data_IF_017012000465
#
_entry.id   IF_017012000465
#
_cell.length_a   1.000
_cell.length_b   1.000
_cell.length_c   1.000
_cell.angle_alpha   90.00
_cell.angle_beta   90.00
_cell.angle_gamma   90.00
#
_symmetry.space_group_name_H-M   'P 1'
#
loop_
_entity.id
_entity.type
_entity.pdbx_description
1 polymer ?
#
# COMPACT_ATOMS: atom_id res chain seq x y z
N UNK A 1 16.96 -15.19 3.81
CA UNK A 1 17.27 -13.64 3.76
C UNK A 1 16.29 -13.04 2.96
N UNK A 2 15.37 -12.67 3.58
CA UNK A 2 14.02 -12.08 2.82
C UNK A 2 14.70 -10.35 2.72
N UNK A 3 15.45 -10.41 1.72
CA UNK A 3 15.79 -8.87 1.10
C UNK A 3 14.54 -8.17 0.94
N UNK A 4 14.08 -6.79 2.15
CA UNK A 4 13.06 -6.53 2.08
C UNK A 4 13.48 -5.37 0.96
N UNK A 5 12.72 -5.13 -0.18
CA UNK A 5 12.42 -4.35 -1.56
C UNK A 5 11.50 -2.95 -0.59
N UNK A 6 12.56 -2.35 0.29
CA UNK A 6 11.82 -1.28 1.24
C UNK A 6 11.88 -0.01 -0.53
N UNK A 7 10.78 0.35 -1.24
CA UNK A 7 10.74 1.20 -1.90
C UNK A 7 11.87 2.46 -1.93
N UNK A 8 12.86 3.06 -3.13
CA UNK A 8 13.79 3.55 -2.82
C UNK A 8 13.19 4.82 -2.11
N UNK A 9 12.05 5.40 -2.40
CA UNK A 9 11.43 6.52 -1.80
C UNK A 9 11.15 6.68 0.04
N UNK A 10 11.50 5.39 0.58
CA UNK A 10 11.13 5.31 2.15
C UNK A 10 12.23 5.87 2.95
N UNK A 11 13.65 5.81 2.40
CA UNK A 11 15.17 6.61 2.72
C UNK A 11 14.49 8.06 3.55
N UNK A 12 13.73 8.30 2.61
CA UNK A 12 13.38 9.51 2.87
C UNK A 12 12.93 10.19 4.02
N UNK A 13 11.59 9.42 4.17
CA UNK A 13 10.75 9.26 5.18
C UNK A 13 11.54 8.92 6.77
N UNK A 14 12.92 8.97 6.68
CA UNK A 14 13.54 8.77 7.95
C UNK A 14 13.13 7.72 9.40
N UNK A 15 12.58 7.11 8.70
CA UNK A 15 12.10 6.00 9.99
C UNK A 15 13.36 5.33 10.87
N UNK A 16 13.61 4.85 12.03
CA UNK A 16 13.79 4.36 12.46
C UNK A 16 14.26 2.92 12.36
N UNK A 17 15.38 2.34 12.13
CA UNK A 17 15.82 0.87 11.96
C UNK A 17 14.50 -0.05 12.42
N UNK A 18 14.54 0.25 13.83
CA UNK A 18 13.81 -0.60 14.67
C UNK A 18 12.06 -0.27 14.20
N UNK A 19 11.89 0.76 13.84
CA UNK A 19 10.29 0.85 13.63
C UNK A 19 9.89 0.18 12.09
N UNK A 20 10.62 0.02 11.25
CA UNK A 20 10.77 -0.88 9.67
C UNK A 20 11.05 -1.94 10.35
N UNK A 21 11.82 -2.62 11.19
CA UNK A 21 11.64 -4.07 11.49
C UNK A 21 10.35 -4.34 11.90
N UNK A 22 9.97 -3.50 12.57
CA UNK A 22 8.67 -4.30 13.83
C UNK A 22 7.28 -4.12 11.90
N UNK A 23 7.48 -3.41 11.27
CA UNK A 23 6.52 -2.62 9.73
C UNK A 23 6.67 -4.31 9.64
N UNK A 24 8.38 -4.48 8.83
CA UNK A 24 8.14 -5.37 8.08
C UNK A 24 7.99 -7.06 8.49
N UNK A 25 8.11 -6.97 9.68
CA UNK A 25 7.54 -8.75 10.43
C UNK A 25 6.02 -8.40 10.84
N UNK A 26 5.44 -7.06 10.92
CA UNK A 26 4.00 -7.30 11.20
C UNK A 26 3.15 -7.51 9.36
N UNK A 27 3.91 -6.87 8.41
CA UNK A 27 2.69 -6.66 6.93
C UNK A 27 3.84 -8.56 6.44
N UNK A 28 4.92 -9.34 6.86
CA UNK A 28 4.92 -10.52 6.49
C UNK A 28 4.36 -11.49 6.57
N UNK A 29 4.22 -11.31 8.45
CA UNK A 29 2.68 -12.04 8.58
C UNK A 29 1.32 -12.40 8.23
N UNK A 30 1.16 -11.36 7.83
CA UNK A 30 -0.34 -10.77 7.47
C UNK A 30 -0.50 -11.31 5.71
N UNK A 31 0.64 -10.92 5.24
CA UNK A 31 1.03 -11.46 3.29
C UNK A 31 1.21 -12.92 3.24
N UNK A 32 1.90 -13.57 4.10
CA UNK A 32 1.82 -15.10 4.53
C UNK A 32 0.82 -15.72 4.73
N UNK A 33 -0.09 -15.05 5.81
CA UNK A 33 -1.70 -15.32 5.62
C UNK A 33 -2.75 -15.08 5.28
N UNK A 34 -2.64 -14.38 3.72
CA UNK A 34 -3.48 -13.98 2.93
C UNK A 34 -2.99 -14.02 1.42
N UNK A 35 -3.58 -14.85 0.65
CA UNK A 35 -2.94 -14.53 -0.73
C UNK A 35 -3.28 -13.20 -1.42
N UNK A 36 -3.91 -12.01 -0.92
CA UNK A 36 -4.30 -10.91 -1.45
C UNK A 36 -3.07 -10.16 -1.29
N UNK A 37 -2.83 -9.97 0.71
CA UNK A 37 -1.71 -8.91 0.74
C UNK A 37 -0.54 -9.98 -0.01
N UNK A 38 -1.03 -11.02 0.12
CA UNK A 38 0.83 -11.55 -0.57
C UNK A 38 0.78 -11.03 -2.17
N UNK A 39 -0.25 -11.53 -3.22
CA UNK A 39 -0.01 -11.06 -4.57
C UNK A 39 0.18 -9.82 -4.76
N UNK A 40 -0.45 -8.92 -3.91
CA UNK A 40 0.23 -6.82 -4.11
C UNK A 40 1.28 -6.60 -3.52
N UNK A 41 2.19 -7.53 -2.96
CA UNK A 41 3.39 -7.32 -2.46
C UNK A 41 4.25 -7.97 -3.32
N UNK A 42 4.09 -9.13 -4.04
CA UNK A 42 5.08 -9.46 -4.94
C UNK A 42 4.81 -8.09 -6.23
N UNK A 43 3.58 -7.82 -6.70
CA UNK A 43 3.22 -7.00 -7.28
C UNK A 43 4.07 -5.35 -7.48
N UNK A 44 4.60 -5.26 -5.90
CA UNK A 44 5.47 -3.97 -5.85
C UNK A 44 6.72 -4.09 -5.88
N UNK A 45 7.03 -5.31 -5.27
CA UNK A 45 8.20 -5.76 -5.47
C UNK A 45 8.74 -5.84 -7.37
N UNK A 46 7.64 -6.40 -7.99
CA UNK A 46 8.09 -6.72 -9.66
C UNK A 46 8.16 -5.69 -10.29
N UNK A 47 7.27 -4.30 -9.85
CA UNK A 47 7.04 -2.83 -10.37
C UNK A 47 8.81 -2.60 -10.42
N UNK A 48 9.00 -2.33 -8.75
CA UNK A 48 10.56 -1.74 -9.09
C UNK A 48 11.82 -2.81 -10.38
N UNK A 49 11.42 -3.99 -10.00
CA UNK A 49 12.35 -4.69 -10.61
C UNK A 49 12.58 -4.21 -12.72
N UNK A 50 11.03 -4.44 -12.61
CA UNK A 50 10.82 -3.80 -13.93
C UNK A 50 11.40 -2.94 -14.19
N UNK A 51 10.89 -1.67 -13.59
CA UNK A 51 11.62 -0.88 -13.78
C UNK A 51 13.07 -0.16 -13.86
N UNK A 52 14.00 -1.18 -13.24
CA UNK A 52 15.55 -1.72 -13.17
C UNK A 52 15.69 -2.53 -14.50
N UNK A 53 15.02 -3.01 -15.33
CA UNK A 53 15.11 -4.21 -16.49
C UNK A 53 15.43 -5.40 -15.95
N UNK A 54 15.05 -5.83 -14.70
CA UNK A 54 15.66 -6.98 -14.22
C UNK A 54 14.54 -8.25 -15.07
N UNK A 55 13.26 -7.53 -14.68
CA UNK A 55 11.81 -8.32 -14.78
C UNK A 55 11.36 -7.47 -16.59
N UNK A 56 10.91 -8.53 -17.35
CA UNK A 56 10.30 -8.15 -18.29
C UNK A 56 8.55 -7.44 -17.84
N UNK A 57 8.33 -6.16 -18.69
CA UNK A 57 6.73 -5.86 -17.87
C UNK A 57 5.36 -7.05 -18.09
N UNK A 58 5.37 -8.13 -18.59
CA UNK A 58 4.65 -9.02 -18.46
C UNK A 58 3.93 -9.79 -17.23
N UNK A 59 5.48 -9.40 -16.26
CA UNK A 59 4.93 -10.19 -14.91
C UNK A 59 4.30 -9.27 -14.32
N UNK A 60 4.54 -7.81 -14.72
CA UNK A 60 3.55 -7.36 -13.53
C UNK A 60 2.31 -7.05 -13.96
N UNK A 61 2.12 -7.53 -15.43
CA UNK A 61 0.27 -7.55 -15.71
C UNK A 61 -0.17 -8.96 -15.33
N UNK A 62 0.40 -10.27 -14.96
CA UNK A 62 0.13 -11.21 -14.53
C UNK A 62 -0.02 -11.18 -13.05
N UNK A 63 0.94 -10.55 -12.38
CA UNK A 63 0.93 -10.26 -10.93
C UNK A 63 -0.13 -9.36 -10.37
N UNK A 64 -0.39 -8.71 -11.24
CA UNK A 64 -1.67 -7.69 -11.17
C UNK A 64 -3.09 -8.05 -11.08
N UNK A 65 -2.96 -9.77 -12.22
CA UNK A 65 -4.41 -10.25 -12.53
C UNK A 65 -4.63 -11.06 -11.47
N UNK A 66 -3.20 -11.64 -10.86
CA UNK A 66 -3.36 -12.61 -9.64
C UNK A 66 -4.00 -11.21 -8.66
N UNK A 67 -3.29 -10.15 -8.34
CA UNK A 67 -3.96 -9.85 -6.74
C UNK A 67 -4.88 -9.14 -6.80
N UNK A 68 -5.89 -9.13 -8.13
CA UNK A 68 -7.57 -8.21 -8.27
C UNK A 68 -7.90 -9.32 -8.16
N UNK A 69 -8.05 -10.61 -8.51
CA UNK A 69 -8.40 -11.86 -8.10
C UNK A 69 -8.35 -12.27 -6.71
N UNK A 70 -7.32 -11.88 -6.08
CA UNK A 70 -7.48 -12.71 -5.17
C UNK A 70 -7.89 -11.81 -4.22
N UNK A 71 -7.97 -10.27 -3.90
CA UNK A 71 -8.39 -9.28 -3.42
C UNK A 71 -10.52 -9.50 -3.78
N UNK A 72 -10.56 -9.70 -5.16
CA UNK A 72 -12.30 -10.13 -5.32
C UNK A 72 -12.60 -11.28 -4.65
N UNK A 73 -11.65 -12.47 -4.34
CA UNK A 73 -12.52 -13.84 -3.80
C UNK A 73 -12.66 -13.19 -2.25
N UNK A 74 -11.56 -12.38 -1.51
CA UNK A 74 -11.55 -12.04 -0.61
C UNK A 74 -13.06 -11.25 0.24
N UNK A 75 -13.61 -10.15 -1.13
CA UNK A 75 -14.35 -9.20 -0.81
C UNK A 75 -15.58 -10.13 -0.90
N UNK A 76 -15.91 -11.42 -1.63
CA UNK A 76 -16.52 -12.43 -1.49
C UNK A 76 -16.86 -13.08 -0.17
N UNK A 77 -15.91 -13.48 0.64
CA UNK A 77 -15.97 -13.55 1.92
C UNK A 77 -16.32 -12.78 3.31
N UNK A 78 -17.32 -13.05 3.62
CA UNK A 78 -18.02 -11.92 4.92
C UNK A 78 -16.85 -11.97 5.87
N UNK A 79 -15.73 -13.28 6.16
CA UNK A 79 -15.11 -13.25 7.36
C UNK A 79 -13.80 -12.05 7.00
N UNK A 80 -13.52 -12.44 5.91
CA UNK A 80 -12.09 -11.77 4.95
C UNK A 80 -11.96 -10.05 4.73
N UNK A 81 -13.63 -9.81 4.13
CA UNK A 81 -14.02 -8.84 3.34
C UNK A 81 -13.68 -7.64 3.45
N UNK A 82 -13.31 -7.59 5.53
CA UNK A 82 -13.00 -6.14 6.30
C UNK A 82 -11.30 -6.44 6.81
N UNK A 83 -11.24 -7.67 6.77
CA UNK A 83 -10.03 -8.16 7.43
C UNK A 83 -8.32 -7.07 7.55
N UNK A 84 -7.66 -7.46 8.43
CA UNK A 84 -6.84 -6.72 8.45
C UNK A 84 -5.43 -6.72 7.32
N UNK A 85 -5.51 -8.21 6.35
CA UNK A 85 -4.91 -8.30 5.12
C UNK A 85 -5.01 -7.41 4.04
N UNK A 86 -6.58 -7.82 4.19
CA UNK A 86 -7.53 -7.09 3.13
C UNK A 86 -7.33 -5.55 2.89
N UNK A 87 -7.51 -4.89 4.06
CA UNK A 87 -7.47 -3.50 4.31
C UNK A 87 -5.79 -3.11 3.37
N UNK A 88 -4.93 -3.91 4.19
CA UNK A 88 -3.98 -3.60 3.40
C UNK A 88 -3.45 -3.59 1.93
N UNK A 89 -4.28 -4.50 1.26
CA UNK A 89 -3.48 -5.41 -0.10
C UNK A 89 -4.80 -4.18 -0.51
N UNK A 90 -5.77 -3.50 0.04
CA UNK A 90 -6.41 -2.73 -1.22
C UNK A 90 -6.10 -1.32 -1.43
N UNK A 91 -5.30 -0.47 0.18
CA UNK A 91 -4.67 0.42 -0.23
C UNK A 91 -3.04 0.38 -0.79
N UNK A 92 -2.83 -0.80 -0.38
CA UNK A 92 -1.33 -1.29 -1.57
C UNK A 92 -1.50 -1.52 -3.23
N UNK A 93 -2.59 -1.80 -3.86
CA UNK A 93 -2.94 -1.88 -5.02
C UNK A 93 -3.75 -0.54 -5.63
N UNK A 94 -4.14 0.04 -4.51
CA UNK A 94 -4.37 2.10 -4.71
C UNK A 94 -3.32 2.88 -5.21
N UNK A 95 -2.05 2.73 -4.01
CA UNK A 95 -0.92 3.16 -4.62
C UNK A 95 -0.13 2.62 -5.37
N UNK A 96 -0.60 1.80 -5.81
CA UNK A 96 0.51 0.67 -7.07
C UNK A 96 -0.06 1.07 -8.70
N UNK A 97 -1.64 1.07 -8.38
CA UNK A 97 -2.18 2.11 -9.58
C UNK A 97 -2.25 3.04 -9.90
N UNK A 98 -1.96 4.02 -9.20
CA UNK A 98 -1.87 5.14 -9.10
C UNK A 98 -0.22 5.62 -9.39
N UNK A 99 0.67 4.50 -9.08
CA UNK A 99 1.85 5.09 -9.46
C UNK A 99 2.67 4.33 -11.21
N UNK A 100 2.00 3.37 -11.20
CA UNK A 100 2.38 2.27 -12.13
C UNK A 100 1.09 1.93 -13.21
N UNK A 101 -0.21 2.38 -12.64
CA UNK A 101 -0.93 1.66 -13.17
C UNK A 101 -2.75 2.23 -13.81
N UNK A 102 -3.37 2.00 -13.51
CA UNK A 102 -4.72 3.10 -14.02
C UNK A 102 -5.49 4.17 -12.83
N UNK A 103 -4.62 5.34 -12.63
CA UNK A 103 -4.81 6.08 -11.48
C UNK A 103 -6.57 6.22 -10.99
N UNK A 104 -7.40 6.60 -12.39
CA UNK A 104 -8.91 6.84 -12.27
C UNK A 104 -9.26 5.58 -11.58
N UNK A 105 -9.43 3.67 -11.93
CA UNK A 105 -9.37 3.19 -11.03
C UNK A 105 -9.07 3.11 -9.26
N UNK A 106 -7.61 3.58 -9.38
CA UNK A 106 -7.02 3.56 -7.83
C UNK A 106 -7.86 4.68 -7.22
N UNK A 107 -8.04 6.09 -7.72
CA UNK A 107 -8.92 7.02 -7.14
C UNK A 107 -10.46 6.56 -6.70
N UNK A 108 -11.41 6.26 -7.92
CA UNK A 108 -12.42 5.79 -7.54
C UNK A 108 -13.19 4.61 -7.17
N UNK A 109 -12.11 3.83 -6.95
CA UNK A 109 -12.14 2.34 -6.53
C UNK A 109 -11.92 1.69 -5.57
N UNK A 110 -10.43 1.91 -5.44
CA UNK A 110 -9.75 0.72 -4.09
C UNK A 110 -9.24 2.02 -3.12
N UNK A 111 -9.43 3.07 -3.63
CA UNK A 111 -9.02 4.13 -2.09
C UNK A 111 -10.43 4.37 -1.19
N UNK A 112 -11.66 4.55 -2.30
CA UNK A 112 -12.55 4.48 -1.84
C UNK A 112 -13.13 3.27 -0.73
N UNK A 113 -12.85 2.09 -1.71
CA UNK A 113 -12.83 1.40 -0.84
C UNK A 113 -11.82 0.83 0.78
N UNK A 114 -10.65 0.96 0.14
CA UNK A 114 -10.18 0.89 1.82
C UNK A 114 -11.04 2.37 2.48
N UNK A 115 -11.22 3.15 2.79
CA UNK A 115 -11.75 3.87 3.33
C UNK A 115 -12.82 3.56 4.34
N UNK A 116 -13.72 2.82 3.21
CA UNK A 116 -15.09 2.31 3.58
C UNK A 116 -14.81 1.09 4.41
N UNK A 117 -13.46 0.18 4.46
CA UNK A 117 -13.48 -1.00 5.07
C UNK A 117 -13.20 -0.62 6.50
N UNK A 118 -11.93 0.79 6.34
CA UNK A 118 -12.00 0.86 7.91
C UNK A 118 -12.70 1.71 8.61
N UNK A 119 -13.54 2.36 7.80
CA UNK A 119 -15.34 3.02 8.55
C UNK A 119 -15.47 1.74 9.53
N UNK A 120 -15.61 0.27 8.55
CA UNK A 120 -16.36 -0.44 9.08
C UNK A 120 -16.25 -1.39 10.29
N UNK A 121 -14.54 -1.15 10.35
CA UNK A 121 -13.43 -0.99 11.62
C UNK A 121 -13.69 -0.47 12.55
N UNK A 122 -14.44 0.81 12.56
CA UNK A 122 -14.28 1.61 13.91
C UNK A 122 -13.82 2.63 13.56
N UNK A 123 -12.93 3.23 12.07
CA UNK A 123 -11.93 4.18 12.17
C UNK A 123 -10.32 3.25 11.64
N UNK A 124 -9.53 4.41 11.76
CA UNK A 124 -8.12 4.02 11.90
C UNK A 124 -7.52 4.01 13.05
N UNK A 125 -8.13 4.81 14.23
CA UNK A 125 -7.79 3.90 16.01
C UNK A 125 -7.95 2.82 16.18
N UNK A 126 -9.43 2.13 15.56
CA UNK A 126 -9.60 1.43 15.97
C UNK A 126 -9.16 -0.33 15.65
N UNK A 127 -7.95 0.22 14.55
CA UNK A 127 -7.38 -1.12 13.76
C UNK A 127 -6.04 -0.83 14.53
N UNK A 128 -5.55 -2.50 15.30
CA UNK A 128 -4.72 -3.10 15.78
C UNK A 128 -3.31 -2.78 15.15
N UNK A 129 -3.13 -1.82 14.28
CA UNK A 129 -2.00 -1.90 13.23
C UNK A 129 -0.71 -1.00 14.02
N UNK A 130 0.39 -1.26 13.77
CA UNK A 130 1.63 -0.86 14.29
C UNK A 130 1.89 0.90 13.53
N UNK A 131 1.91 1.62 14.63
CA UNK A 131 1.68 3.02 14.55
C UNK A 131 2.57 3.15 13.08
N UNK A 132 3.76 3.06 12.75
CA UNK A 132 4.38 3.16 10.93
C UNK A 132 3.37 2.53 10.08
N UNK A 133 2.88 1.63 10.53
CA UNK A 133 1.97 1.24 9.08
C UNK A 133 0.45 1.95 9.38
N UNK A 134 0.42 2.42 10.02
CA UNK A 134 -0.85 3.75 9.84
C UNK A 134 -0.57 5.26 9.34
N UNK A 135 1.10 5.41 9.92
CA UNK A 135 1.65 6.65 8.96
C UNK A 135 1.88 6.56 7.77
N UNK A 136 2.00 5.43 7.30
CA UNK A 136 2.05 4.75 6.21
C UNK A 136 1.04 4.86 4.92
N UNK A 137 0.09 4.21 5.49
CA UNK A 137 -1.61 3.87 5.12
C UNK A 137 -2.01 5.87 4.74
N UNK A 138 -1.45 6.97 5.86
CA UNK A 138 -1.95 7.68 5.48
C UNK A 138 -1.14 8.54 4.55
N UNK A 139 0.15 8.72 4.31
CA UNK A 139 1.34 9.31 3.86
C UNK A 139 0.53 8.42 1.94
N UNK A 140 0.30 7.13 1.79
CA UNK A 140 -0.13 6.54 0.62
C UNK A 140 -1.36 7.49 0.13
N UNK A 141 -2.14 7.52 1.06
CA UNK A 141 -3.51 8.54 0.79
C UNK A 141 -3.36 9.94 0.16
N UNK A 142 -2.28 10.37 1.14
CA UNK A 142 -1.64 11.70 0.44
C UNK A 142 -1.22 11.90 -1.01
N UNK A 143 -0.15 11.30 -1.15
CA UNK A 143 0.41 10.69 -1.98
C UNK A 143 -0.62 10.64 -3.32
N UNK A 144 -1.50 9.46 -3.45
CA UNK A 144 -2.07 9.03 -4.14
C UNK A 144 -3.49 10.65 -4.51
N UNK A 145 -3.80 11.19 -3.78
CA UNK A 145 -4.81 12.76 -3.51
C UNK A 145 -3.70 13.74 -4.26
N UNK A 146 -2.53 13.93 -4.19
CA UNK A 146 -1.54 14.79 -4.96
C UNK A 146 -1.71 14.94 -6.33
N UNK A 147 -1.30 13.31 -6.87
CA UNK A 147 -1.82 12.54 -8.11
C UNK A 147 -2.53 12.50 -9.43
N UNK A 148 -3.48 12.85 -8.06
CA UNK A 148 -5.02 12.53 -8.76
C UNK A 148 -5.80 13.75 -8.85
N UNK A 149 -5.48 15.02 -7.86
CA UNK A 149 -6.03 16.23 -7.82
C UNK A 149 -7.32 16.08 -7.02
N UNK A 150 -7.46 14.80 -5.98
CA UNK A 150 -8.69 14.23 -4.95
C UNK A 150 -8.75 14.62 -3.51
N UNK A 151 -9.75 14.67 -3.23
CA UNK A 151 -9.71 14.77 -1.79
C UNK A 151 -9.26 14.01 -1.14
N UNK A 152 -8.81 13.93 0.27
CA UNK A 152 -7.81 13.13 0.39
C UNK A 152 -9.29 12.17 1.83
N UNK A 153 -8.73 10.64 1.96
CA UNK A 153 -9.69 10.27 2.82
C UNK A 153 -8.79 9.86 4.19
N UNK A 154 -8.18 9.59 4.41
CA UNK A 154 -6.97 9.30 5.16
C UNK A 154 -6.74 10.78 5.87
N UNK A 155 -7.18 10.95 6.99
CA UNK A 155 -7.00 12.34 7.36
C UNK A 155 -5.62 12.44 8.34
N UNK A 156 -4.68 13.58 8.70
CA UNK A 156 -3.49 13.64 9.81
C UNK A 156 -3.38 13.82 11.10
N UNK A 157 -2.67 13.07 11.40
CA UNK A 157 -2.51 13.57 12.97
C UNK A 157 -1.04 13.69 13.25
N UNK A 158 -0.94 14.22 14.40
CA UNK A 158 0.65 14.94 14.74
C UNK A 158 1.81 13.75 14.64
N UNK A 159 1.44 12.46 14.31
CA UNK A 159 2.57 11.57 13.86
C UNK A 159 2.31 11.65 12.33
N UNK A 160 1.87 12.11 11.46
CA UNK A 160 1.90 11.76 10.10
C UNK A 160 3.37 12.67 9.40
N UNK A 161 4.29 12.10 8.98
CA UNK A 161 5.15 12.53 7.80
C UNK A 161 4.84 14.12 7.47
N UNK A 162 5.82 14.78 7.36
CA UNK A 162 5.48 16.21 6.35
C UNK A 162 5.38 16.05 5.55
N UNK A 163 4.89 17.43 4.95
CA UNK A 163 4.58 17.55 3.74
C UNK A 163 6.11 17.37 2.62
N UNK A 164 7.17 18.07 3.02
CA UNK A 164 8.84 18.00 2.99
C UNK A 164 9.05 16.47 2.64
N UNK A 165 8.57 15.86 3.81
CA UNK A 165 9.30 14.18 3.30
C UNK A 165 8.27 13.13 2.74
N UNK A 166 6.81 13.79 2.33
CA UNK A 166 6.52 13.24 1.65
C UNK A 166 6.53 13.22 0.28
N UNK A 167 6.94 14.37 -0.29
CA UNK A 167 7.23 14.94 -1.55
C UNK A 167 8.66 14.78 -1.43
N UNK A 168 9.49 14.52 -0.82
CA UNK A 168 10.78 13.89 -1.32
C UNK A 168 10.73 12.34 -1.33
N UNK A 169 10.03 11.78 -0.60
CA UNK A 169 10.09 10.07 -1.47
C UNK A 169 9.15 9.99 -2.27
N UNK A 170 7.97 10.51 -2.85
CA UNK A 170 7.71 10.79 -3.93
C UNK A 170 8.79 10.74 -5.08
N UNK A 171 9.56 11.74 -4.88
CA UNK A 171 10.88 12.05 -5.66
C UNK A 171 11.08 11.18 -5.98
N UNK A 172 12.14 10.97 -4.69
CA UNK A 172 12.92 9.32 -4.53
C UNK A 172 12.22 8.12 -5.44
N UNK A 173 11.02 8.12 -5.52
CA UNK A 173 10.23 6.61 -5.84
C UNK A 173 10.68 6.79 -7.51
N UNK A 174 10.37 8.15 -8.31
CA UNK A 174 9.80 8.67 -9.60
C UNK A 174 11.49 8.93 -10.23
N UNK A 175 12.65 8.56 -9.44
CA UNK A 175 13.44 8.62 -10.13
C UNK A 175 14.15 7.38 -10.18
#
# INVERSE_FOLDING_TARGET
MVTVFAPRGWSALRVPHAEWSRYEHFITLHALADPALFNVRLLFGAGDLIRQKVLPPEVALWLRDQAVRSIGEALDDPMRAVSDPLILAVGRIALYESMYGHRDAADSIHRSAQYYMITMRGGMGALDFPELVKRLMRWADRIMSILSDSPRFLLDDDQSFSMEESIAALEAWML
#
